data_IF_710553235740
#
_entry.id   IF_710553235740
#
_cell.length_a   1.000
_cell.length_b   1.000
_cell.length_c   1.000
_cell.angle_alpha   90.00
_cell.angle_beta   90.00
_cell.angle_gamma   90.00
#
_symmetry.space_group_name_H-M   'P 1'
#
loop_
_entity.id
_entity.type
_entity.pdbx_description
1 polymer ?
#
# COMPACT_ATOMS: atom_id res chain seq x y z
N UNK A 1 4.88 8.04 26.39
CA UNK A 1 5.24 7.70 24.92
C UNK A 1 4.95 6.20 24.60
N UNK A 2 6.16 5.57 25.55
CA UNK A 2 6.23 4.26 25.59
C UNK A 2 5.38 3.12 24.83
N UNK A 3 3.80 3.73 25.30
CA UNK A 3 2.68 2.59 25.54
C UNK A 3 1.85 2.51 23.86
N UNK A 4 2.28 4.17 23.12
CA UNK A 4 2.42 4.30 21.52
C UNK A 4 2.69 3.19 20.96
N UNK A 5 4.50 3.02 21.46
CA UNK A 5 5.48 2.07 20.15
C UNK A 5 4.45 1.04 20.20
N UNK A 6 3.75 0.10 20.63
CA UNK A 6 3.33 -1.31 20.48
C UNK A 6 2.42 -1.20 19.47
N UNK A 7 1.24 -0.57 19.81
CA UNK A 7 0.23 -0.21 18.17
C UNK A 7 0.70 0.31 16.69
N UNK A 8 1.77 1.32 16.74
CA UNK A 8 2.70 1.27 16.12
C UNK A 8 3.32 0.28 14.84
N UNK A 9 4.05 0.01 16.19
CA UNK A 9 5.43 -1.39 15.72
C UNK A 9 4.40 -2.45 14.95
N UNK A 10 2.73 -2.80 15.61
CA UNK A 10 2.41 -3.98 14.96
C UNK A 10 2.32 -3.40 13.59
N UNK A 11 1.45 -2.57 13.70
CA UNK A 11 1.11 -1.63 12.27
C UNK A 11 1.92 -1.53 11.50
N UNK A 12 3.38 -1.20 12.18
CA UNK A 12 4.22 -0.70 10.54
C UNK A 12 4.85 -2.04 10.48
N UNK A 13 4.75 -3.11 10.96
CA UNK A 13 5.13 -4.97 10.74
C UNK A 13 4.15 -4.99 10.02
N UNK A 14 2.55 -4.79 10.03
CA UNK A 14 2.00 -5.26 9.23
C UNK A 14 2.10 -5.11 7.88
N UNK A 15 2.27 -3.82 7.71
CA UNK A 15 2.35 -3.05 6.51
C UNK A 15 4.27 -3.23 6.20
N UNK A 16 5.26 -2.66 6.85
CA UNK A 16 6.10 -3.62 6.01
C UNK A 16 5.96 -5.07 4.79
N UNK A 17 4.83 -5.74 5.23
CA UNK A 17 5.08 -6.95 4.90
C UNK A 17 4.44 -6.91 3.34
N UNK A 18 3.59 -6.29 3.18
CA UNK A 18 3.17 -6.46 1.56
C UNK A 18 4.43 -5.69 0.83
N UNK A 19 5.26 -4.65 1.30
CA UNK A 19 6.32 -3.65 0.68
C UNK A 19 7.60 -4.73 0.54
N UNK A 20 7.86 -5.73 1.46
CA UNK A 20 8.78 -7.14 1.36
C UNK A 20 8.26 -7.86 0.12
N UNK A 21 6.80 -8.26 -0.03
CA UNK A 21 6.54 -9.33 -0.78
C UNK A 21 6.92 -8.52 -2.20
N UNK A 22 6.51 -7.19 -2.35
CA UNK A 22 6.34 -6.72 -3.53
C UNK A 22 8.22 -6.58 -4.06
N UNK A 23 8.80 -5.65 -3.10
CA UNK A 23 9.96 -5.58 -3.09
C UNK A 23 10.81 -7.44 -4.01
N UNK A 24 10.75 -7.90 -3.05
CA UNK A 24 11.20 -9.29 -3.46
C UNK A 24 11.47 -9.88 -5.01
N UNK A 25 9.46 -10.13 -5.18
CA UNK A 25 8.99 -9.85 -6.43
C UNK A 25 9.65 -9.23 -7.17
N UNK A 26 9.73 -7.79 -7.41
CA UNK A 26 10.00 -7.36 -8.26
C UNK A 26 11.52 -7.24 -8.65
N UNK A 27 12.59 -7.59 -7.61
CA UNK A 27 13.79 -7.79 -7.52
C UNK A 27 14.20 -9.06 -8.50
N UNK A 28 13.16 -9.90 -8.70
CA UNK A 28 13.57 -11.33 -8.98
C UNK A 28 12.71 -11.09 -10.96
N UNK A 29 12.33 -10.15 -11.14
CA UNK A 29 11.69 -9.33 -12.28
C UNK A 29 12.16 -9.14 -13.52
N UNK A 30 11.73 -9.64 -14.61
CA UNK A 30 12.84 -9.47 -16.06
C UNK A 30 12.47 -7.62 -16.03
N UNK A 31 13.42 -7.05 -16.84
CA UNK A 31 13.88 -5.54 -16.85
C UNK A 31 13.75 -5.72 -18.29
N UNK A 32 13.24 -6.40 -18.93
CA UNK A 32 13.39 -5.96 -20.72
C UNK A 32 12.34 -7.53 -20.93
N UNK A 33 11.57 -7.09 -21.77
CA UNK A 33 10.29 -7.67 -22.52
C UNK A 33 11.32 -8.64 -23.65
N UNK A 34 10.49 -10.18 -23.95
CA UNK A 34 10.99 -10.70 -24.57
C UNK A 34 10.57 -10.68 -26.03
N UNK A 35 9.86 -10.09 -26.16
CA UNK A 35 9.36 -9.80 -27.74
C UNK A 35 10.07 -8.95 -28.58
N UNK A 36 11.35 -7.90 -27.81
CA UNK A 36 12.30 -6.92 -28.70
C UNK A 36 11.21 -5.17 -28.49
N UNK A 37 10.26 -5.55 -27.85
CA UNK A 37 9.02 -4.46 -27.65
C UNK A 37 9.39 -3.52 -27.27
N UNK A 38 9.60 -1.92 -27.20
CA UNK A 38 9.73 -0.64 -26.33
C UNK A 38 9.13 -1.03 -24.88
N UNK A 39 10.26 -0.91 -24.21
CA UNK A 39 9.91 -1.67 -22.53
C UNK A 39 10.26 -0.25 -21.26
N UNK A 40 9.23 -0.17 -20.49
CA UNK A 40 9.31 0.99 -20.11
C UNK A 40 8.09 1.64 -19.34
N UNK A 41 7.52 2.17 -18.44
CA UNK A 41 6.57 2.71 -17.94
C UNK A 41 6.67 4.34 -18.88
N UNK A 42 5.99 4.44 -19.67
CA UNK A 42 5.33 5.54 -20.31
C UNK A 42 4.64 5.12 -21.93
N UNK A 43 3.56 6.03 -22.10
CA UNK A 43 2.97 5.83 -23.04
C UNK A 43 3.12 5.11 -24.71
N UNK A 44 2.88 3.58 -24.80
CA UNK A 44 2.82 3.42 -25.97
C UNK A 44 3.96 2.37 -25.87
N UNK A 45 4.71 2.49 -24.67
CA UNK A 45 5.61 1.28 -24.69
C UNK A 45 4.61 0.14 -23.47
N UNK A 46 5.30 -1.30 -23.82
CA UNK A 46 4.40 -2.26 -22.64
C UNK A 46 5.47 -2.56 -21.42
N UNK A 47 4.80 -2.32 -20.79
CA UNK A 47 5.33 -2.45 -19.00
C UNK A 47 5.96 -4.06 -19.36
N UNK A 48 7.65 -3.93 -18.65
CA UNK A 48 8.37 -4.93 -18.30
C UNK A 48 8.26 -5.62 -17.11
N UNK A 49 8.08 -6.63 -16.69
CA UNK A 49 7.74 -7.03 -15.33
C UNK A 49 8.22 -6.86 -14.09
N UNK A 50 9.33 -5.73 -14.28
CA UNK A 50 10.08 -4.73 -13.21
C UNK A 50 9.00 -3.64 -12.87
N UNK A 51 8.74 -3.28 -14.26
CA UNK A 51 8.10 -2.04 -14.28
C UNK A 51 6.88 -2.24 -13.98
N UNK A 52 5.89 -3.75 -14.41
CA UNK A 52 4.67 -3.41 -13.33
C UNK A 52 4.41 -3.86 -11.43
N UNK A 53 5.91 -4.30 -11.25
CA UNK A 53 6.14 -4.56 -9.55
C UNK A 53 6.03 -2.65 -9.48
N UNK A 54 7.14 -1.73 -9.65
CA UNK A 54 7.13 -0.75 -10.07
C UNK A 54 5.94 0.70 -9.78
N UNK A 55 4.50 0.30 -10.91
CA UNK A 55 3.70 0.82 -11.31
C UNK A 55 2.67 0.36 -9.91
N UNK A 56 2.46 -1.12 -9.61
CA UNK A 56 2.44 -1.21 -8.40
C UNK A 56 1.90 -0.84 -7.12
N UNK A 57 3.78 -0.41 -6.88
CA UNK A 57 4.19 0.26 -5.79
C UNK A 57 3.92 1.52 -5.54
N UNK A 58 4.03 2.75 -6.76
CA UNK A 58 3.35 4.10 -6.72
C UNK A 58 2.50 4.27 -6.68
N UNK A 59 1.75 3.47 -7.72
CA UNK A 59 0.41 3.70 -7.93
C UNK A 59 -0.83 3.73 -6.69
N UNK A 60 -0.70 2.44 -6.06
CA UNK A 60 -1.01 1.36 -5.12
C UNK A 60 -0.70 1.42 -3.87
N UNK A 61 0.36 0.85 -3.65
CA UNK A 61 0.80 0.30 -2.62
C UNK A 61 1.41 1.70 -1.79
N UNK A 62 2.15 2.89 -2.29
CA UNK A 62 2.16 3.64 -1.59
C UNK A 62 1.18 5.02 -1.36
N UNK A 63 0.00 5.19 -2.29
CA UNK A 63 -1.36 5.91 -1.37
C UNK A 63 -2.10 4.97 -0.55
N UNK A 64 -1.83 3.94 -0.25
CA UNK A 64 -2.22 2.90 0.39
C UNK A 64 -2.08 2.84 1.92
N UNK A 65 -0.13 2.56 1.95
CA UNK A 65 0.30 2.95 2.78
C UNK A 65 0.20 4.26 3.65
N UNK A 66 -0.09 5.40 2.82
CA UNK A 66 -0.26 6.96 3.06
C UNK A 66 -1.22 7.02 3.90
N UNK A 67 -2.59 6.43 3.54
CA UNK A 67 -3.93 6.48 4.24
C UNK A 67 -3.87 5.58 4.95
N UNK A 68 -3.38 4.70 5.26
CA UNK A 68 -3.20 3.86 6.21
C UNK A 68 -2.70 4.28 7.73
N UNK A 69 -1.40 5.13 7.46
CA UNK A 69 -0.80 5.88 8.25
C UNK A 69 -1.23 7.06 8.76
N UNK A 70 -2.25 8.14 8.07
CA UNK A 70 -3.14 9.10 8.51
C UNK A 70 -4.28 8.55 9.33
N UNK A 71 -4.35 7.69 8.69
CA UNK A 71 -6.47 7.32 9.84
C UNK A 71 -5.94 6.66 10.90
N UNK A 72 -4.90 5.97 10.92
CA UNK A 72 -4.14 5.45 12.40
C UNK A 72 -3.85 6.61 13.27
N UNK A 73 -2.81 7.57 12.70
CA UNK A 73 -2.87 9.17 13.02
C UNK A 73 -3.59 9.70 13.68
N UNK A 74 -5.04 9.81 13.06
CA UNK A 74 -6.18 10.65 13.13
C UNK A 74 -6.93 9.91 14.60
N UNK A 75 -7.02 8.43 14.16
CA UNK A 75 -7.57 7.45 15.65
C UNK A 75 -6.86 7.58 16.12
N UNK A 76 -5.50 7.76 16.57
CA UNK A 76 -5.30 8.30 17.84
C UNK A 76 -5.26 9.41 18.20
N UNK A 77 -5.46 10.56 17.34
CA UNK A 77 -5.40 12.12 18.30
C UNK A 77 -6.91 12.42 18.48
N UNK A 78 -7.97 11.21 17.96
CA UNK A 78 -8.63 11.54 18.99
C UNK A 78 -9.86 10.44 19.54
N UNK A 79 -8.82 9.50 20.30
CA UNK A 79 -8.51 8.58 21.43
C UNK A 79 -8.78 9.48 22.65
N UNK A 80 -9.62 9.27 23.52
CA UNK A 80 -9.49 9.65 24.94
C UNK A 80 -9.50 8.41 25.75
N UNK A 81 -9.44 7.48 25.47
CA UNK A 81 -8.87 6.12 26.33
C UNK A 81 -7.12 5.62 25.72
N UNK A 82 -7.01 4.41 27.36
CA UNK A 82 -5.38 3.87 27.01
C UNK A 82 -5.65 2.93 26.15
N UNK A 83 -4.74 2.46 25.33
CA UNK A 83 -3.95 1.63 24.12
C UNK A 83 -4.13 0.46 24.38
N UNK A 84 -4.49 -0.56 23.81
CA UNK A 84 -4.10 -1.70 24.15
C UNK A 84 -3.95 -2.52 22.33
N UNK A 85 -2.55 -2.55 22.77
CA UNK A 85 -1.68 -2.43 21.38
C UNK A 85 -2.22 -3.17 20.13
N UNK A 86 -2.38 -4.38 20.65
CA UNK A 86 -2.77 -5.40 19.14
C UNK A 86 -3.89 -5.18 18.82
N UNK A 87 -5.07 -5.04 19.97
CA UNK A 87 -6.61 -4.90 19.46
C UNK A 87 -6.62 -3.68 18.26
N UNK A 88 -6.09 -2.67 18.97
CA UNK A 88 -5.88 -1.45 18.54
C UNK A 88 -5.32 -1.05 16.80
N UNK A 89 -3.79 -1.83 17.18
CA UNK A 89 -3.27 -1.85 15.33
C UNK A 89 -3.83 -2.89 14.43
N UNK A 90 -4.88 -3.82 14.81
CA UNK A 90 -5.48 -4.69 14.26
C UNK A 90 -6.61 -3.59 13.50
N UNK A 91 -7.46 -2.77 14.01
CA UNK A 91 -8.53 -2.45 13.87
C UNK A 91 -7.96 -1.31 13.27
N UNK A 92 -6.93 -0.48 13.19
CA UNK A 92 -6.41 0.76 12.47
C UNK A 92 -6.51 0.40 11.13
N UNK A 93 -5.66 -1.13 10.63
CA UNK A 93 -5.22 -1.62 9.75
C UNK A 93 -5.94 -1.76 9.05
N UNK A 94 -7.05 -2.37 9.65
CA UNK A 94 -8.39 -2.81 8.67
C UNK A 94 -9.26 -1.95 8.04
N UNK A 95 -9.61 -0.62 8.86
CA UNK A 95 -10.13 0.55 8.68
C UNK A 95 -9.29 1.36 7.20
N UNK A 96 -8.12 1.30 7.79
CA UNK A 96 -6.89 1.59 5.98
C UNK A 96 -7.31 0.75 5.02
N UNK A 97 -7.41 -0.51 5.44
CA UNK A 97 -7.93 -1.54 4.03
C UNK A 97 -9.10 -1.50 3.98
N UNK A 98 -10.15 -0.98 4.50
CA UNK A 98 -11.52 -1.05 3.88
C UNK A 98 -11.78 0.45 3.34
N UNK A 99 -11.31 1.71 4.11
CA UNK A 99 -10.97 3.00 3.29
C UNK A 99 -10.46 3.21 1.64
N UNK A 100 -9.01 2.10 1.55
CA UNK A 100 -8.27 1.79 0.45
C UNK A 100 -9.31 0.92 -0.23
N UNK A 101 -9.74 -0.15 0.05
CA UNK A 101 -10.67 -0.73 -1.24
C UNK A 101 -11.44 -0.32 -1.57
N UNK A 102 -12.58 1.05 -0.84
CA UNK A 102 -13.40 1.51 -0.93
C UNK A 102 -12.74 2.55 -2.08
N UNK A 103 -12.36 3.30 -1.85
CA UNK A 103 -11.29 4.25 -2.51
C UNK A 103 -10.69 3.77 -4.14
N UNK A 104 -10.23 2.31 -3.95
CA UNK A 104 -9.84 1.52 -5.30
C UNK A 104 -10.86 0.99 -6.00
N UNK A 105 -12.34 1.38 -5.35
CA UNK A 105 -13.69 0.87 -6.14
C UNK A 105 -14.01 2.10 -6.83
N UNK A 106 -13.89 2.88 -6.09
CA UNK A 106 -14.55 4.78 -6.49
C UNK A 106 -13.49 4.75 -8.13
N UNK A 107 -12.43 4.53 -7.43
CA UNK A 107 -11.65 5.15 -8.78
C UNK A 107 -11.59 3.76 -9.77
N UNK A 108 -11.60 2.60 -9.33
CA UNK A 108 -12.18 1.42 -10.81
C UNK A 108 -13.22 1.82 -11.48
N UNK A 109 -14.85 2.34 -10.46
CA UNK A 109 -15.67 2.92 -11.53
C UNK A 109 -15.48 3.78 -12.10
N UNK A 110 -14.49 4.47 -12.17
CA UNK A 110 -14.17 6.18 -12.90
C UNK A 110 -13.35 5.84 -14.18
N UNK A 111 -12.47 4.78 -13.70
CA UNK A 111 -11.18 4.19 -14.45
C UNK A 111 -11.46 3.54 -16.07
N UNK A 112 -12.51 3.59 -16.13
CA UNK A 112 -13.19 2.23 -16.99
C UNK A 112 -14.44 3.00 -18.19
N UNK A 113 -14.16 4.43 -17.79
CA UNK A 113 -15.10 5.17 -18.75
C UNK A 113 -14.56 6.40 -19.37
N UNK A 114 -13.34 6.14 -19.84
CA UNK A 114 -12.73 6.76 -20.73
C UNK A 114 -11.90 5.79 -21.64
#
# INVERSE_FOLDING_TARGET
>A
MKRYAGAFGVLAAWWLLPWLVVLVLRSQAATVNADGQCSGIGFGCSLTPYDGYTFAMVFFLAPLTLVAVLSAALWLALRRRPLRPVRDGSVAALIGIACAAAGGLVVAAFGFAS
#
